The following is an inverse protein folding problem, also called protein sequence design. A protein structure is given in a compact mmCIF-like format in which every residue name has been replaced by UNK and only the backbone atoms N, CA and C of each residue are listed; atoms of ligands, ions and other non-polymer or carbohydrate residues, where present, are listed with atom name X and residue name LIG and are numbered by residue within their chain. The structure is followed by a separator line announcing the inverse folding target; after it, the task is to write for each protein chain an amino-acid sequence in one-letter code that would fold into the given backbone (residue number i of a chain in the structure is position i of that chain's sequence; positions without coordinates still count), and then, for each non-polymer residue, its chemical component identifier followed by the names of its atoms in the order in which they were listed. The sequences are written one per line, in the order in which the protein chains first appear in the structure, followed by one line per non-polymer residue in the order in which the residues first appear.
data_IF_869767895770
#
_entry.id   IF_869767895770
#
_cell.length_a   1.000
_cell.length_b   1.000
_cell.length_c   1.000
_cell.angle_alpha   90.00
_cell.angle_beta   90.00
_cell.angle_gamma   90.00
#
_symmetry.space_group_name_H-M   'P 1'
#
loop_
_entity.id
_entity.type
_entity.pdbx_description
1 polymer ?
#
# COMPACT_ATOMS: atom_id res chain seq x y z
N UNK A 1 -10.61 5.18 20.60
CA UNK A 1 -9.92 6.21 19.43
C UNK A 1 -8.40 5.68 18.97
N UNK A 2 -8.51 5.32 18.01
CA UNK A 2 -7.43 4.62 17.13
C UNK A 2 -6.33 5.83 17.03
N UNK A 3 -5.34 5.59 17.23
CA UNK A 3 -3.99 6.35 17.25
C UNK A 3 -3.54 6.39 16.09
N UNK A 4 -3.33 7.92 15.61
CA UNK A 4 -2.24 7.39 14.72
C UNK A 4 -0.78 7.12 15.06
N UNK A 5 -0.42 6.34 14.28
CA UNK A 5 1.39 5.80 14.13
C UNK A 5 1.97 5.89 12.87
N UNK A 6 3.55 5.17 13.03
CA UNK A 6 3.88 5.37 11.79
C UNK A 6 3.64 4.44 10.72
N UNK A 7 3.09 3.11 11.61
CA UNK A 7 2.48 2.04 10.21
C UNK A 7 0.42 2.59 9.90
N UNK A 8 0.54 3.29 10.70
CA UNK A 8 -1.40 3.28 10.60
C UNK A 8 -1.98 4.52 10.74
N UNK A 9 -2.90 4.81 9.79
CA UNK A 9 -3.70 6.27 10.22
C UNK A 9 -4.79 5.72 9.43
N UNK A 10 -6.13 5.78 9.65
CA UNK A 10 -7.57 5.86 9.47
C UNK A 10 -7.49 7.10 8.80
N UNK A 11 -8.54 6.75 7.55
CA UNK A 11 -8.69 7.92 6.66
C UNK A 11 -9.99 8.89 7.20
N UNK A 12 -9.96 10.15 6.92
CA UNK A 12 -10.77 11.22 7.53
C UNK A 12 -12.15 11.25 6.48
N UNK A 13 -12.20 10.70 5.25
CA UNK A 13 -13.81 10.90 4.70
C UNK A 13 -13.71 9.46 4.08
N UNK A 14 -12.92 8.92 3.58
CA UNK A 14 -13.15 7.37 3.11
C UNK A 14 -12.53 6.17 3.81
N UNK A 15 -12.67 5.77 5.03
CA UNK A 15 -11.46 4.84 5.80
C UNK A 15 -11.96 3.29 5.41
N UNK A 16 -12.63 3.48 4.40
CA UNK A 16 -13.18 1.69 3.87
C UNK A 16 -12.46 1.61 2.80
N UNK A 17 -12.02 2.17 2.22
CA UNK A 17 -10.38 2.76 1.30
C UNK A 17 -9.01 2.36 1.55
N UNK A 18 -8.36 1.31 1.63
CA UNK A 18 -6.73 1.65 2.43
C UNK A 18 -6.36 1.14 1.63
N UNK A 19 -5.00 1.95 1.35
CA UNK A 19 -3.54 1.99 1.10
C UNK A 19 -2.53 1.08 1.78
N UNK A 20 -2.15 0.21 1.36
CA UNK A 20 -1.10 -0.86 2.01
C UNK A 20 0.00 -0.54 1.43
N UNK A 21 1.48 0.22 2.11
CA UNK A 21 2.71 0.19 1.69
C UNK A 21 3.11 -1.43 2.13
N UNK A 22 4.82 -1.02 2.10
CA UNK A 22 5.70 -2.25 2.53
C UNK A 22 6.16 -2.12 4.40
N UNK A 23 6.75 -0.93 4.53
CA UNK A 23 7.03 -0.74 5.82
C UNK A 23 7.01 0.55 6.20
N UNK A 24 7.12 1.11 7.51
CA UNK A 24 7.67 3.02 7.46
C UNK A 24 9.02 3.15 6.91
N UNK A 25 9.28 3.85 6.73
CA UNK A 25 10.81 4.72 6.40
C UNK A 25 11.00 5.48 7.49
N UNK A 26 12.50 5.90 7.33
CA UNK A 26 12.99 6.77 8.42
C UNK A 26 12.14 7.97 8.87
N UNK A 27 11.40 8.49 7.58
CA UNK A 27 10.66 10.13 7.68
C UNK A 27 9.36 9.50 8.12
N UNK A 28 8.47 9.16 7.83
CA UNK A 28 7.65 8.30 8.64
C UNK A 28 7.54 7.86 10.30
N UNK A 29 9.08 7.13 10.51
CA UNK A 29 9.56 7.24 12.03
C UNK A 29 9.80 8.76 13.09
N UNK A 30 10.31 9.43 12.01
CA UNK A 30 10.60 11.03 12.60
C UNK A 30 9.22 11.60 12.81
N UNK A 31 8.72 11.53 12.02
CA UNK A 31 6.82 12.39 12.08
C UNK A 31 6.08 11.18 12.43
N UNK A 32 5.89 10.65 13.08
CA UNK A 32 5.13 9.11 13.81
C UNK A 32 3.69 9.10 12.92
N UNK A 33 4.01 8.96 11.54
CA UNK A 33 2.81 8.83 10.31
C UNK A 33 3.53 8.22 9.27
N UNK A 34 2.45 6.89 8.14
CA UNK A 34 2.75 6.33 7.24
C UNK A 34 2.95 7.26 5.80
N UNK A 35 3.39 7.35 5.35
CA UNK A 35 3.45 7.54 4.14
C UNK A 35 4.17 9.81 4.33
N UNK A 36 5.07 9.76 5.42
CA UNK A 36 5.37 11.39 5.65
C UNK A 36 6.24 11.42 4.58
N UNK A 37 7.03 10.90 3.85
CA UNK A 37 8.34 11.11 3.06
C UNK A 37 8.32 11.55 2.08
N UNK A 38 9.11 11.43 0.73
CA UNK A 38 9.12 11.41 -0.49
C UNK A 38 7.61 10.15 -1.28
N UNK A 39 7.81 9.28 -0.62
CA UNK A 39 6.53 8.06 -1.23
C UNK A 39 5.01 8.66 -0.42
N UNK A 40 4.83 9.75 0.13
CA UNK A 40 3.29 10.12 0.38
C UNK A 40 3.40 11.33 -0.80
N UNK A 41 3.85 12.40 -1.21
CA UNK A 41 4.27 13.29 -2.20
C UNK A 41 3.79 12.60 -3.61
N UNK A 42 4.47 11.44 -3.74
CA UNK A 42 4.07 10.93 -4.58
C UNK A 42 2.89 10.20 -4.58
N UNK A 43 2.57 9.70 -3.89
CA UNK A 43 1.03 9.13 -3.40
C UNK A 43 0.43 10.05 -3.44
N UNK A 44 0.10 11.37 -3.60
CA UNK A 44 -0.72 12.67 -3.97
C UNK A 44 -0.54 12.28 -5.26
N UNK A 45 0.23 12.57 -5.77
CA UNK A 45 0.22 12.44 -7.31
C UNK A 45 -0.69 11.29 -8.19
N UNK A 46 -0.25 9.83 -7.70
CA UNK A 46 -0.18 9.35 -8.05
C UNK A 46 -2.78 9.37 -7.80
N UNK A 47 -2.82 9.79 -6.35
CA UNK A 47 -4.58 9.85 -6.06
C UNK A 47 -4.71 11.28 -7.34
N UNK A 48 -4.17 11.55 -7.62
CA UNK A 48 -4.88 12.63 -8.78
C UNK A 48 -5.24 11.93 -9.98
N UNK A 49 -4.64 10.84 -10.58
CA UNK A 49 -4.96 10.30 -11.49
C UNK A 49 -5.52 9.14 -11.24
N UNK A 50 -5.61 8.79 -9.84
CA UNK A 50 -6.69 7.52 -9.64
C UNK A 50 -8.24 8.54 -9.72
N UNK A 51 -8.30 9.52 -8.83
CA UNK A 51 -9.66 9.94 -8.77
C UNK A 51 -10.00 10.68 -10.14
N UNK A 52 -9.13 11.04 -11.25
CA UNK A 52 -9.42 11.54 -12.39
C UNK A 52 -10.05 10.41 -13.17
N UNK A 53 -9.33 9.30 -12.85
CA UNK A 53 -9.67 7.53 -13.88
C UNK A 53 -10.94 6.73 -13.18
N UNK A 54 -11.21 6.64 -11.89
CA UNK A 54 -11.32 5.95 -11.21
C UNK A 54 -12.29 6.15 -9.80
N UNK A 55 -13.12 7.57 -10.03
CA UNK A 55 -13.77 8.15 -9.14
C UNK A 55 -14.69 7.54 -8.51
N UNK A 56 -15.41 6.22 -9.09
CA UNK A 56 -16.16 5.31 -8.25
C UNK A 56 -15.27 4.44 -7.41
N UNK A 57 -13.90 4.49 -7.05
CA UNK A 57 -13.11 3.81 -6.05
C UNK A 57 -12.59 4.96 -5.67
N UNK A 58 -11.78 6.11 -5.87
CA UNK A 58 -11.22 6.98 -5.88
C UNK A 58 -11.60 8.18 -5.46
N UNK A 59 -12.51 8.78 -4.75
CA UNK A 59 -13.26 10.29 -4.46
C UNK A 59 -12.63 11.27 -4.23
N UNK A 60 -11.28 11.09 -3.64
CA UNK A 60 -10.44 12.26 -3.04
C UNK A 60 -9.13 12.11 -4.08
N UNK A 61 -8.20 13.04 -3.88
CA UNK A 61 -7.18 13.72 -4.40
C UNK A 61 -6.04 13.26 -2.85
N UNK A 62 -6.38 14.07 -2.03
CA UNK A 62 -6.20 14.09 -0.66
C UNK A 62 -5.73 12.42 -0.13
N UNK A 63 -4.28 12.23 0.15
CA UNK A 63 -4.00 10.60 0.65
C UNK A 63 -5.05 10.96 2.01
N UNK A 64 -4.92 11.96 2.87
CA UNK A 64 -5.62 11.79 4.25
C UNK A 64 -7.04 11.32 4.56
N UNK A 65 -7.76 11.32 3.46
CA UNK A 65 -9.05 11.14 3.10
C UNK A 65 -9.09 9.65 3.08
N UNK A 66 -8.35 9.20 2.92
CA UNK A 66 -8.33 7.29 2.69
C UNK A 66 -7.26 6.61 4.20
N UNK A 67 -7.55 5.36 4.17
CA UNK A 67 -6.90 4.83 4.95
C UNK A 67 -4.94 4.44 4.67
N UNK A 68 -4.54 4.90 5.62
CA UNK A 68 -2.73 4.52 5.38
C UNK A 68 -2.61 3.29 6.43
N UNK A 69 -2.04 1.99 5.56
CA UNK A 69 -1.65 1.10 6.63
C UNK A 69 0.18 0.43 5.71
N UNK A 70 1.13 0.12 6.75
CA UNK A 70 1.82 -0.69 6.30
C UNK A 70 1.87 -2.47 6.70
N UNK A 71 2.58 -3.30 5.70
CA UNK A 71 2.58 -4.37 5.75
C UNK A 71 3.27 -5.13 6.88
N UNK A 72 4.09 -4.02 7.27
CA UNK A 72 5.19 -4.43 8.81
C UNK A 72 5.13 -3.47 9.23
N UNK A 73 4.81 -3.28 11.01
CA UNK A 73 4.68 -2.41 11.63
C UNK A 73 5.71 -1.22 12.04
N UNK A 74 6.85 -1.74 11.50
CA UNK A 74 8.40 -1.29 12.51
C UNK A 74 8.64 -0.75 11.24
N UNK A 75 9.54 0.55 11.50
CA UNK A 75 10.69 1.04 10.26
C UNK A 75 11.22 0.44 10.25
N UNK A 76 12.30 0.43 8.73
CA UNK A 76 13.06 0.32 8.79
C UNK A 76 14.04 0.85 7.72
N UNK A 77 15.76 1.38 7.89
CA UNK A 77 16.08 2.06 6.95
C UNK A 77 17.64 1.17 6.95
N UNK A 78 18.66 1.23 5.76
CA UNK A 78 19.84 1.24 5.56
C UNK A 78 20.43 1.10 6.76
N UNK A 79 20.80 2.20 7.23
CA UNK A 79 22.39 2.62 8.00
C UNK A 79 21.94 2.23 9.61
N UNK A 80 20.19 2.17 10.36
CA UNK A 80 20.07 1.18 11.30
C UNK A 80 19.71 -0.44 11.27
N UNK A 81 18.93 -0.97 9.92
CA UNK A 81 18.98 -2.18 10.02
C UNK A 81 19.18 -3.33 8.70
N UNK A 82 20.48 -2.18 7.88
CA UNK A 82 20.58 -3.28 6.63
C UNK A 82 19.64 -3.35 5.80
N UNK A 83 18.56 -3.04 5.77
CA UNK A 83 17.60 -3.31 5.11
C UNK A 83 16.26 -1.76 4.47
N UNK A 84 16.10 -1.96 3.81
CA UNK A 84 14.78 -1.17 3.61
C UNK A 84 13.10 -1.89 3.67
N UNK A 85 12.97 -3.36 3.69
CA UNK A 85 12.35 -3.96 3.28
C UNK A 85 12.32 -4.71 4.65
N UNK A 86 10.43 -5.32 4.76
CA UNK A 86 10.60 -6.59 5.74
C UNK A 86 10.75 -7.93 5.08
N UNK A 87 11.08 -8.50 5.84
CA UNK A 87 10.94 -10.28 5.16
C UNK A 87 9.37 -10.38 5.39
N UNK A 88 9.43 -11.37 4.38
CA UNK A 88 8.35 -11.96 3.88
C UNK A 88 7.91 -12.62 5.29
N UNK A 89 8.47 -13.72 5.29
CA UNK A 89 8.33 -14.33 6.85
C UNK A 89 8.13 -13.30 8.10
N UNK A 90 7.92 -12.16 7.80
CA UNK A 90 8.23 -11.12 8.99
C UNK A 90 6.85 -10.41 8.93
N UNK A 91 6.18 -10.44 7.54
CA UNK A 91 4.99 -10.30 7.14
C UNK A 91 3.81 -11.23 7.35
N UNK A 92 4.16 -12.51 7.39
CA UNK A 92 3.63 -13.90 7.52
C UNK A 92 2.76 -14.28 9.07
N UNK A 93 3.92 -13.49 10.10
CA UNK A 93 3.27 -13.54 11.59
C UNK A 93 2.38 -13.48 11.90
N UNK A 94 1.90 -14.46 13.06
CA UNK A 94 0.54 -14.63 12.99
C UNK A 94 0.29 -13.26 14.24
N UNK A 95 1.27 -12.46 14.86
CA UNK A 95 0.97 -11.48 15.21
C UNK A 95 0.74 -9.92 14.33
N UNK A 96 1.37 -10.19 13.50
CA UNK A 96 1.31 -9.36 12.38
C UNK A 96 0.03 -9.39 11.83
N UNK A 97 -0.17 -10.79 10.76
CA UNK A 97 -1.51 -10.94 10.53
C UNK A 97 -2.69 -10.61 11.52
N UNK A 98 -2.80 -10.74 12.70
CA UNK A 98 -3.54 -10.45 13.56
C UNK A 98 -3.84 -8.91 13.47
N UNK A 99 -2.35 -8.05 13.83
CA UNK A 99 -2.81 -6.43 13.84
C UNK A 99 -3.38 -5.94 12.65
N UNK A 100 -2.78 -6.43 11.52
CA UNK A 100 -3.72 -6.08 10.01
C UNK A 100 -5.13 -6.53 9.87
N UNK A 101 -5.62 -7.16 10.31
CA UNK A 101 -6.80 -7.98 10.76
C UNK A 101 -8.03 -6.79 11.15
N UNK A 102 -7.27 -6.26 12.37
CA UNK A 102 -8.13 -5.68 13.38
C UNK A 102 -7.66 -4.43 12.88
N UNK A 103 -6.44 -3.82 12.38
CA UNK A 103 -6.88 -2.40 11.38
C UNK A 103 -8.09 -2.30 10.51
N UNK A 104 -8.09 -3.58 9.66
CA UNK A 104 -9.05 -3.50 8.42
C UNK A 104 -10.74 -3.40 9.09
N UNK A 105 -10.51 -4.43 10.46
CA UNK A 105 -11.95 -4.29 11.21
C UNK A 105 -12.26 -3.15 11.56
N UNK A 106 -11.10 -2.14 12.09
CA UNK A 106 -11.39 -1.09 12.61
C UNK A 106 -12.10 0.06 11.85
N UNK A 107 -11.90 -0.26 10.24
CA UNK A 107 -11.73 0.87 9.00
C UNK A 107 -13.05 0.52 8.69
N UNK A 108 -14.03 -0.76 8.67
CA UNK A 108 -14.57 -1.41 7.88
C UNK A 108 -14.27 -1.29 6.37
N UNK A 109 -13.06 -2.44 6.18
CA UNK A 109 -12.25 -2.16 5.25
C UNK A 109 -13.15 -2.80 4.11
N UNK A 110 -13.37 -1.83 2.58
CA UNK A 110 -14.27 -2.71 1.17
C UNK A 110 -13.55 -2.34 -0.13
N UNK A 111 -12.44 -1.79 -0.14
CA UNK A 111 -11.49 -1.43 -1.05
C UNK A 111 -9.85 -1.81 -0.12
N UNK A 112 -8.92 -2.58 -0.83
CA UNK A 112 -7.72 -2.61 -0.23
C UNK A 112 -6.77 -2.73 -1.05
N UNK A 113 -6.17 -1.68 -1.40
CA UNK A 113 -4.71 -1.03 -2.50
C UNK A 113 -3.05 -1.29 -2.42
N UNK A 114 -2.62 -3.08 -2.50
CA UNK A 114 -1.51 -2.57 -2.18
C UNK A 114 -0.36 -2.04 -3.36
N UNK A 115 0.56 -0.98 -2.34
CA UNK A 115 1.85 -0.31 -3.14
C UNK A 115 3.07 -0.94 -3.21
N UNK A 116 3.20 -1.58 -4.75
CA UNK A 116 4.17 -2.73 -4.42
C UNK A 116 5.00 -2.41 -5.91
N UNK A 117 5.98 -3.04 -6.28
CA UNK A 117 6.80 -3.13 -7.97
C UNK A 117 6.09 -3.57 -8.65
N UNK A 118 5.73 -3.09 -9.62
CA UNK A 118 4.98 -3.85 -10.96
C UNK A 118 5.38 -4.89 -11.06
N UNK A 119 4.52 -6.06 -11.07
CA UNK A 119 4.86 -6.99 -11.89
C UNK A 119 3.88 -7.37 -12.60
N UNK A 120 4.22 -8.30 -13.86
CA UNK A 120 3.16 -8.94 -14.83
C UNK A 120 2.52 -9.38 -14.19
N UNK A 121 1.06 -9.30 -14.72
CA UNK A 121 0.05 -9.88 -13.97
C UNK A 121 0.15 -11.91 -13.68
N UNK A 122 0.42 -12.23 -14.73
CA UNK A 122 1.18 -13.89 -14.58
C UNK A 122 2.23 -14.02 -13.29
N UNK A 123 2.46 -12.98 -13.17
CA UNK A 123 3.44 -13.21 -11.68
C UNK A 123 2.97 -12.76 -11.04
N UNK A 124 1.61 -11.53 -10.46
CA UNK A 124 0.86 -11.44 -9.39
C UNK A 124 0.49 -12.77 -8.79
N UNK A 125 0.04 -14.01 -9.58
CA UNK A 125 -0.85 -15.02 -9.17
C UNK A 125 0.63 -15.96 -8.40
N UNK A 126 1.90 -15.78 -8.43
CA UNK A 126 2.45 -17.06 -8.11
C UNK A 126 3.12 -15.66 -6.67
N UNK A 127 2.93 -17.07 -5.57
CA UNK A 127 3.38 -16.57 -4.64
C UNK A 127 4.51 -16.11 -4.08
N UNK A 128 5.61 -16.90 -4.91
CA UNK A 128 7.01 -16.94 -5.39
C UNK A 128 7.63 -15.47 -5.62
N UNK A 129 6.54 -14.89 -5.67
CA UNK A 129 6.99 -12.92 -6.36
C UNK A 129 6.22 -12.09 -5.54
N UNK A 130 5.84 -12.64 -4.69
CA UNK A 130 5.50 -11.88 -3.21
C UNK A 130 6.35 -10.54 -3.17
N UNK A 131 5.84 -9.69 -2.66
CA UNK A 131 6.13 -8.52 -1.92
C UNK A 131 5.30 -8.25 -0.88
N UNK A 132 5.91 -7.57 0.15
CA UNK A 132 5.22 -7.27 0.96
C UNK A 132 3.60 -7.15 1.27
N UNK A 133 3.66 -6.18 0.58
CA UNK A 133 1.91 -5.39 0.31
C UNK A 133 1.28 -6.41 -0.68
N UNK A 134 1.77 -6.95 -1.30
CA UNK A 134 0.78 -8.26 -1.75
C UNK A 134 1.04 -9.55 -1.34
N UNK A 135 1.87 -9.18 -0.42
CA UNK A 135 1.78 -10.57 0.96
C UNK A 135 0.82 -10.23 1.77
N UNK A 136 0.95 -9.21 2.25
CA UNK A 136 -0.31 -8.63 3.22
C UNK A 136 -1.66 -9.13 2.80
N UNK A 137 -1.66 -8.67 0.99
CA UNK A 137 -3.03 -8.63 0.60
C UNK A 137 -3.56 -10.18 0.64
N UNK A 138 -2.54 -11.45 0.29
CA UNK A 138 -2.83 -12.84 0.72
C UNK A 138 -3.45 -12.86 1.83
N UNK A 139 -3.05 -12.63 2.76
CA UNK A 139 -2.89 -12.77 4.15
C UNK A 139 -4.93 -12.14 4.63
N UNK A 140 -4.77 -11.07 3.95
CA UNK A 140 -6.20 -10.28 4.48
C UNK A 140 -7.12 -11.04 3.45
N UNK A 141 -7.25 -11.39 1.92
CA UNK A 141 -8.15 -12.01 1.02
C UNK A 141 -8.54 -12.95 2.05
N UNK A 142 -8.35 -13.91 2.19
CA UNK A 142 -9.06 -14.92 3.14
C UNK A 142 -9.88 -14.67 4.06
N UNK A 143 -9.66 -13.60 4.66
CA UNK A 143 -10.41 -13.36 5.53
C UNK A 143 -11.76 -12.19 5.52
N UNK A 144 -11.29 -11.30 4.71
CA UNK A 144 -12.09 -10.02 4.06
C UNK A 144 -12.80 -10.44 2.45
N UNK A 145 -13.29 -11.24 2.32
CA UNK A 145 -13.87 -12.19 0.79
C UNK A 145 -14.43 -11.18 0.21
N UNK A 146 -15.17 -9.86 0.54
CA UNK A 146 -16.29 -9.18 0.12
C UNK A 146 -15.55 -8.22 -0.42
N UNK A 147 -14.35 -7.51 0.40
CA UNK A 147 -13.40 -6.47 -0.49
C UNK A 147 -13.03 -7.12 -1.55
N UNK A 148 -12.73 -5.77 -2.30
CA UNK A 148 -11.64 -5.57 -3.86
C UNK A 148 -10.66 -5.06 -3.22
N UNK A 149 -10.16 -6.23 -4.27
CA UNK A 149 -7.85 -5.69 -4.26
C UNK A 149 -7.51 -5.32 -4.97
N UNK A 150 -6.95 -4.47 -4.79
CA UNK A 150 -5.90 -3.53 -6.74
C UNK A 150 -4.59 -3.72 -5.85
N UNK A 151 -4.07 -3.75 -6.78
CA UNK A 151 -2.45 -3.67 -6.78
C UNK A 151 -1.83 -2.44 -7.07
N UNK A 152 -1.18 -1.55 -7.06
CA UNK A 152 -0.59 -0.38 -8.01
C UNK A 152 1.27 -0.49 -7.95
N UNK A 153 1.71 0.49 -8.72
CA UNK A 153 3.00 0.51 -8.54
C UNK A 153 3.26 1.24 -7.53
N UNK A 154 4.25 0.80 -6.24
CA UNK A 154 4.70 1.60 -5.65
C UNK A 154 4.85 3.13 -5.90
N UNK A 155 4.81 4.12 -4.66
CA UNK A 155 4.84 5.76 -5.55
C UNK A 155 6.03 6.07 -5.41
N UNK A 156 7.22 5.36 -4.38
CA UNK A 156 8.68 5.83 -4.35
C UNK A 156 8.87 4.75 -5.57
N UNK A 157 8.61 4.39 -7.44
CA UNK A 157 9.24 4.17 -8.09
C UNK A 157 10.88 4.54 -8.02
N UNK A 158 11.80 3.91 -8.31
CA UNK A 158 13.43 4.25 -8.45
C UNK A 158 13.27 5.00 -9.82
N UNK A 159 13.88 6.11 -9.97
CA UNK A 159 14.03 7.14 -11.40
C UNK A 159 14.02 5.98 -12.65
N UNK A 160 14.55 5.28 -12.61
CA UNK A 160 14.75 4.41 -13.51
C UNK A 160 13.36 3.68 -14.20
N UNK A 161 12.46 2.86 -13.01
CA UNK A 161 11.12 2.72 -13.14
C UNK A 161 10.21 3.75 -13.53
N UNK A 162 10.22 4.55 -13.39
CA UNK A 162 9.64 6.10 -13.38
C UNK A 162 9.62 6.38 -15.10
N UNK A 163 10.90 6.53 -15.60
CA UNK A 163 11.51 6.78 -17.39
C UNK A 163 10.88 5.83 -17.88
N UNK A 164 11.33 4.68 -17.25
CA UNK A 164 11.11 3.62 -18.34
C UNK A 164 9.45 2.92 -18.44
N UNK A 165 9.04 3.38 -17.60
CA UNK A 165 7.36 2.67 -17.56
C UNK A 165 6.48 4.01 -17.16
N UNK A 166 6.85 4.60 -16.55
CA UNK A 166 5.88 6.26 -16.34
C UNK A 166 6.48 6.89 -17.74
N UNK A 167 7.32 7.09 -18.32
CA UNK A 167 7.69 8.13 -19.23
C UNK A 167 8.22 9.61 -17.91
N UNK A 168 8.42 9.53 -16.76
CA UNK A 168 8.82 10.52 -15.82
C UNK A 168 7.07 11.13 -15.73
N UNK A 169 6.40 10.37 -15.41
CA UNK A 169 5.02 11.11 -15.14
C UNK A 169 4.19 9.95 -13.49
N UNK A 170 3.73 10.19 -12.98
CA UNK A 170 3.30 9.30 -11.82
C UNK A 170 2.00 8.76 -12.43
N UNK A 171 1.20 9.52 -13.07
CA UNK A 171 -0.44 9.39 -13.41
C UNK A 171 -0.01 8.02 -14.39
N UNK A 172 0.76 8.40 -15.63
CA UNK A 172 1.14 7.46 -16.54
C UNK A 172 1.72 5.94 -15.72
N UNK A 173 2.36 6.27 -14.48
CA UNK A 173 3.03 5.17 -13.65
C UNK A 173 1.64 4.46 -13.21
N UNK A 174 1.10 5.23 -12.66
CA UNK A 174 -0.52 4.40 -12.08
C UNK A 174 -1.31 3.47 -12.82
N UNK A 175 -1.32 4.36 -14.16
CA UNK A 175 -2.26 3.67 -15.16
C UNK A 175 -1.85 2.32 -15.61
N UNK A 176 -0.52 2.47 -15.80
CA UNK A 176 0.23 1.07 -16.41
C UNK A 176 0.28 -0.08 -15.32
N UNK A 177 0.39 0.18 -13.94
CA UNK A 177 -0.08 -0.50 -12.92
C UNK A 177 -1.08 -0.98 -12.25
N UNK A 178 -1.42 -0.38 -12.32
CA UNK A 178 -2.94 -0.24 -11.47
C UNK A 178 -3.87 -1.53 -12.02
N UNK A 179 -3.88 -2.65 -11.55
CA UNK A 179 -4.61 -3.78 -11.40
C UNK A 179 -5.79 -4.57 -10.56
N UNK A 180 -6.53 -5.04 -10.95
CA UNK A 180 -7.30 -6.11 -9.78
C UNK A 180 -6.20 -6.89 -9.50
N UNK A 181 -6.17 -6.87 -8.00
CA UNK A 181 -5.40 -8.44 -7.60
C UNK A 181 -5.94 -9.66 -7.88
N UNK A 182 -5.39 -11.13 -8.01
CA UNK A 182 -5.90 -12.59 -8.42
C UNK A 182 -6.76 -12.95 -7.73
N UNK A 183 -7.66 -13.69 -7.73
CA UNK A 183 -7.83 -14.52 -6.45
C UNK A 183 -9.29 -13.84 -6.08
N UNK A 184 -9.83 -12.87 -6.38
CA UNK A 184 -11.29 -12.43 -5.63
C UNK A 184 -12.42 -13.26 -6.20
N UNK A 185 -12.83 -13.78 -5.72
CA UNK A 185 -13.99 -14.46 -6.25
C UNK A 185 -15.56 -14.06 -5.91
#
# INVERSE_FOLDING_TARGET
MCRITEEFRPGDAFPSVVFIGACPGQEEHRQARPFAGDSGVNLDEMLEWMAANHRDIFPSTRRDDYTLLNAWPRALWKARDGRYLPKLSWVDRPDNVERLNNQLAAVQASIVVGLGRPIANARLEQIQYDQPATRAIRRLIVRYRNARYFIVGHPSPRNRDLRDRGNGDMGRWAERTFAAFPGQN
#
